data_IF_265080137399
#
_entry.id   IF_265080137399
#
_cell.length_a   1.000
_cell.length_b   1.000
_cell.length_c   1.000
_cell.angle_alpha   90.00
_cell.angle_beta   90.00
_cell.angle_gamma   90.00
#
_symmetry.space_group_name_H-M   'P 1'
#
loop_
_entity.id
_entity.type
_entity.pdbx_description
1 polymer ?
#
# COMPACT_ATOMS: atom_id res chain seq x y z
N UNK A 1 -8.28 2.45 -15.98
CA UNK A 1 -8.08 2.36 -14.52
C UNK A 1 -8.99 2.90 -13.97
N UNK A 2 -9.71 2.28 -13.11
CA UNK A 2 -10.39 2.91 -12.28
C UNK A 2 -9.86 2.67 -10.64
N UNK A 3 -9.90 4.14 -10.02
CA UNK A 3 -9.71 3.43 -8.73
C UNK A 3 -11.00 3.89 -7.57
N UNK A 4 -11.51 2.37 -6.71
CA UNK A 4 -12.66 2.70 -5.51
C UNK A 4 -12.30 3.79 -5.02
N UNK A 5 -13.46 3.89 -4.56
CA UNK A 5 -13.47 4.85 -2.75
C UNK A 5 -13.54 4.02 -1.90
N UNK A 6 -12.86 4.72 -0.96
CA UNK A 6 -12.48 4.15 0.44
C UNK A 6 -13.53 4.16 1.21
N UNK A 7 -13.91 3.76 2.59
CA UNK A 7 -15.17 3.70 3.44
C UNK A 7 -14.71 5.59 4.13
N UNK A 8 -16.08 6.08 4.60
CA UNK A 8 -15.96 7.26 5.29
C UNK A 8 -16.56 7.11 6.75
N UNK A 9 -16.27 8.40 7.04
CA UNK A 9 -16.65 7.90 8.88
C UNK A 9 -17.92 8.08 9.20
N UNK A 10 -18.69 8.55 7.49
CA UNK A 10 -20.60 8.74 8.08
C UNK A 10 -20.93 7.60 7.28
N UNK A 11 -21.51 6.62 8.57
CA UNK A 11 -22.39 5.71 7.67
C UNK A 11 -22.79 5.43 6.62
N UNK A 12 -23.94 6.45 6.26
CA UNK A 12 -24.35 6.58 4.64
C UNK A 12 -23.26 6.38 3.68
N UNK A 13 -22.76 7.71 3.83
CA UNK A 13 -21.66 7.67 3.02
C UNK A 13 -20.93 6.06 2.59
N UNK A 14 -20.54 5.79 3.92
CA UNK A 14 -19.82 4.89 3.64
C UNK A 14 -20.75 3.20 2.59
N UNK A 15 -21.76 3.26 2.98
CA UNK A 15 -22.74 2.66 2.33
C UNK A 15 -23.07 3.14 0.69
N UNK A 16 -23.21 4.10 0.65
CA UNK A 16 -23.12 4.95 -1.00
C UNK A 16 -21.94 4.53 -1.14
N UNK A 17 -20.61 4.38 -0.91
CA UNK A 17 -19.84 4.40 -1.82
C UNK A 17 -19.67 2.57 -2.17
N UNK A 18 -19.74 2.07 -1.22
CA UNK A 18 -20.21 0.57 -1.19
C UNK A 18 -20.82 0.53 -2.71
N UNK A 19 -22.10 0.78 -2.87
CA UNK A 19 -22.97 0.78 -4.21
C UNK A 19 -21.93 1.21 -4.92
N UNK A 20 -21.49 2.60 -4.67
CA UNK A 20 -20.62 3.20 -6.38
C UNK A 20 -19.72 2.39 -6.64
N UNK A 21 -18.79 1.85 -5.75
CA UNK A 21 -17.75 1.28 -6.35
C UNK A 21 -17.96 -0.18 -6.86
N UNK A 22 -19.30 -1.23 -6.83
CA UNK A 22 -20.07 -1.95 -7.22
C UNK A 22 -20.18 -1.30 -9.06
N UNK A 23 -21.26 -0.70 -9.17
CA UNK A 23 -21.48 0.10 -9.97
C UNK A 23 -19.83 0.45 -11.00
N UNK A 24 -19.01 1.03 -10.76
CA UNK A 24 -17.74 1.50 -11.08
C UNK A 24 -16.89 0.43 -11.62
N UNK A 25 -17.21 -0.38 -10.46
CA UNK A 25 -16.11 -1.94 -10.88
C UNK A 25 -17.09 -2.52 -12.02
N UNK A 26 -17.94 -2.68 -12.04
CA UNK A 26 -19.03 -3.66 -13.31
C UNK A 26 -18.30 -2.49 -14.95
N UNK A 27 -18.46 -1.26 -14.29
CA UNK A 27 -18.29 -0.24 -15.51
C UNK A 27 -17.16 0.05 -16.00
N UNK A 28 -16.25 -0.46 -15.38
CA UNK A 28 -14.93 -0.62 -15.84
C UNK A 28 -14.40 -1.83 -16.67
N UNK A 29 -15.27 -3.23 -15.77
CA UNK A 29 -14.65 -4.42 -16.67
C UNK A 29 -15.30 -4.41 -17.91
N UNK A 30 -16.88 -3.80 -18.16
CA UNK A 30 -17.52 -4.21 -19.19
C UNK A 30 -16.88 -3.45 -20.26
N UNK A 31 -16.02 -2.43 -20.19
CA UNK A 31 -15.12 -1.38 -21.11
C UNK A 31 -13.96 -1.83 -21.06
N UNK A 32 -13.73 -3.02 -20.68
CA UNK A 32 -12.24 -3.86 -20.34
C UNK A 32 -11.03 -2.92 -19.71
N UNK A 33 -11.55 -2.26 -18.68
CA UNK A 33 -10.84 -1.59 -18.05
C UNK A 33 -10.47 -2.01 -16.78
N UNK A 34 -9.47 -1.86 -16.13
CA UNK A 34 -9.27 -2.27 -14.59
C UNK A 34 -9.91 -1.46 -13.41
N UNK A 35 -10.64 -2.06 -12.26
CA UNK A 35 -11.13 -1.53 -11.14
C UNK A 35 -9.86 -1.91 -10.15
N UNK A 36 -9.35 -1.16 -9.09
CA UNK A 36 -8.02 -1.10 -8.36
C UNK A 36 -9.25 -1.02 -7.30
N UNK A 37 -9.46 -2.10 -6.87
CA UNK A 37 -9.83 -1.96 -5.03
C UNK A 37 -9.02 -1.88 -3.77
N UNK A 38 -9.37 -0.82 -3.35
CA UNK A 38 -8.45 -0.18 -2.17
C UNK A 38 -9.33 -0.32 -0.51
N UNK A 39 -11.10 -0.66 -0.77
CA UNK A 39 -11.42 -0.92 0.67
C UNK A 39 -10.85 -1.38 1.58
N UNK A 40 -10.49 -3.07 1.44
CA UNK A 40 -9.75 -3.62 2.95
C UNK A 40 -8.77 -2.42 3.48
N UNK A 41 -7.69 -1.30 2.29
CA UNK A 41 -6.58 -0.61 2.98
C UNK A 41 -6.84 0.05 4.28
N UNK A 42 -8.57 0.35 4.03
CA UNK A 42 -9.03 2.08 5.05
C UNK A 42 -10.04 1.70 5.78
N UNK A 43 -10.38 0.12 6.15
CA UNK A 43 -10.98 -0.28 6.99
C UNK A 43 -10.21 -1.08 8.02
N UNK A 44 -11.08 -1.68 9.53
CA UNK A 44 -10.45 -2.61 9.90
C UNK A 44 -11.52 -3.92 9.55
N UNK A 45 -11.27 -4.96 10.43
CA UNK A 45 -11.79 -6.09 10.21
C UNK A 45 -13.19 -6.31 9.71
N UNK A 46 -13.86 -5.24 10.30
CA UNK A 46 -15.43 -5.43 10.66
C UNK A 46 -15.74 -4.75 9.61
N UNK A 47 -14.91 -3.88 8.69
CA UNK A 47 -15.12 -3.25 7.23
C UNK A 47 -15.90 -2.03 7.80
N UNK A 48 -15.42 -1.38 9.13
CA UNK A 48 -15.86 -0.11 9.56
C UNK A 48 -14.32 1.21 9.39
N UNK A 49 -15.13 2.04 9.04
CA UNK A 49 -14.28 3.47 8.71
C UNK A 49 -13.11 3.55 10.09
N UNK A 50 -12.04 3.40 9.53
CA UNK A 50 -10.64 3.80 10.51
C UNK A 50 -10.17 4.89 10.33
N UNK A 51 -8.98 5.81 11.15
CA UNK A 51 -8.59 6.63 10.73
C UNK A 51 -7.04 6.48 10.76
N UNK A 52 -6.48 5.22 11.51
CA UNK A 52 -5.32 4.85 11.11
C UNK A 52 -5.04 3.36 10.92
N UNK A 53 -3.89 3.03 9.98
CA UNK A 53 -4.23 1.41 9.93
C UNK A 53 -2.15 1.70 8.86
N UNK A 54 -2.27 0.25 8.75
CA UNK A 54 -0.85 -0.12 8.19
C UNK A 54 -0.26 1.06 6.87
N UNK A 55 0.64 1.13 6.72
CA UNK A 55 1.29 2.03 5.76
C UNK A 55 1.71 0.71 4.61
N UNK A 56 2.74 1.17 3.46
CA UNK A 56 3.01 0.43 2.47
C UNK A 56 4.25 -0.28 3.00
N UNK A 57 4.53 -0.23 4.63
CA UNK A 57 5.90 -0.48 4.85
C UNK A 57 5.29 -1.42 6.43
N UNK A 58 3.83 -1.90 6.55
CA UNK A 58 3.33 -1.93 7.44
C UNK A 58 2.80 -1.42 8.85
N UNK A 59 3.96 -0.40 8.71
CA UNK A 59 3.86 0.62 9.75
C UNK A 59 2.51 1.33 9.89
N UNK A 60 2.23 1.74 11.75
CA UNK A 60 0.70 2.35 11.99
C UNK A 60 1.18 3.45 11.78
N UNK A 61 0.18 4.26 10.86
CA UNK A 61 0.07 5.55 10.38
C UNK A 61 -1.52 5.68 10.49
N UNK A 62 -1.11 7.20 10.10
CA UNK A 62 -2.55 8.04 10.02
C UNK A 62 -2.42 8.04 9.08
N UNK A 63 -4.05 7.56 8.15
CA UNK A 63 -4.31 7.45 7.02
C UNK A 63 -5.32 8.23 6.07
N UNK A 64 -6.44 8.74 7.29
CA UNK A 64 -7.65 9.35 7.20
C UNK A 64 -7.38 10.81 7.60
N UNK A 65 -7.77 12.31 7.35
CA UNK A 65 -7.70 13.31 7.98
C UNK A 65 -8.78 13.12 9.29
N UNK A 66 -8.86 14.35 10.15
CA UNK A 66 -9.75 13.95 11.23
C UNK A 66 -10.94 14.35 10.87
N UNK A 67 -11.65 14.84 9.52
CA UNK A 67 -13.19 15.28 9.13
C UNK A 67 -13.36 13.91 8.35
N UNK A 68 -12.86 12.98 8.51
CA UNK A 68 -12.91 11.62 8.19
C UNK A 68 -13.66 11.25 6.54
N UNK A 69 -12.80 12.27 5.86
CA UNK A 69 -13.16 12.42 4.55
C UNK A 69 -12.00 12.33 3.74
N UNK A 70 -11.13 13.58 4.07
CA UNK A 70 -9.61 13.53 3.27
C UNK A 70 -8.76 12.22 4.08
N UNK A 71 -7.91 12.05 2.71
CA UNK A 71 -6.39 11.14 3.06
C UNK A 71 -5.06 12.04 2.99
N UNK A 72 -4.56 11.31 4.31
CA UNK A 72 -3.49 12.03 4.77
C UNK A 72 -2.33 11.81 3.96
N UNK A 73 -1.23 12.44 3.44
CA UNK A 73 -0.34 12.05 2.65
C UNK A 73 0.00 11.09 2.86
N UNK A 74 0.48 10.01 3.84
CA UNK A 74 0.70 8.66 4.20
C UNK A 74 -0.67 7.64 3.64
N UNK A 75 -1.74 8.44 3.48
CA UNK A 75 -3.13 7.39 2.83
C UNK A 75 -2.74 7.39 1.65
N UNK A 76 -2.65 9.09 0.99
CA UNK A 76 -2.01 9.08 -0.65
C UNK A 76 -1.30 8.24 -1.19
N UNK A 77 -0.29 8.16 -0.38
CA UNK A 77 1.03 7.35 -0.62
C UNK A 77 0.58 5.34 -0.98
N UNK A 78 -0.09 5.26 0.11
CA UNK A 78 -0.66 4.05 0.30
C UNK A 78 -1.42 4.14 -1.02
N UNK A 79 -2.82 4.78 -1.12
CA UNK A 79 -3.17 4.79 -2.49
C UNK A 79 -2.66 4.50 -4.19
N UNK A 80 -1.67 5.38 -4.10
CA UNK A 80 -0.97 5.13 -5.53
C UNK A 80 0.12 4.20 -5.26
N UNK A 81 0.62 3.38 -4.81
CA UNK A 81 0.78 1.73 -4.13
C UNK A 81 0.06 1.05 -4.83
N UNK A 82 -1.41 0.97 -4.47
CA UNK A 82 -2.42 0.03 -5.03
C UNK A 82 -2.44 -0.38 -6.26
N UNK A 83 -2.10 1.48 -7.33
CA UNK A 83 -2.11 2.07 -8.52
C UNK A 83 -1.22 1.45 -9.07
N UNK A 84 -0.08 1.75 -8.67
CA UNK A 84 1.18 1.32 -9.34
C UNK A 84 1.65 -0.24 -10.20
N UNK A 85 1.22 -0.84 -10.06
CA UNK A 85 1.26 -2.69 -10.77
C UNK A 85 0.57 -2.24 -11.40
N UNK A 86 -0.88 -1.99 -11.44
CA UNK A 86 -2.09 -1.82 -12.42
C UNK A 86 -1.24 -0.42 -13.49
N UNK A 87 -1.07 0.36 -13.37
CA UNK A 87 -0.70 1.60 -14.11
C UNK A 87 0.49 1.47 -14.71
N UNK A 88 1.45 0.62 -14.45
CA UNK A 88 3.01 0.21 -15.04
C UNK A 88 2.26 -0.46 -16.16
N UNK A 89 1.93 -1.93 -15.91
CA UNK A 89 1.27 -2.66 -16.64
C UNK A 89 0.53 -2.31 -18.25
N UNK A 90 -0.31 -1.17 -17.65
CA UNK A 90 -1.03 -0.02 -18.69
C UNK A 90 -0.14 0.67 -19.60
N UNK A 91 1.07 1.20 -18.60
CA UNK A 91 1.88 1.78 -19.32
C UNK A 91 3.10 1.13 -20.10
N UNK A 92 3.18 -0.23 -20.35
CA UNK A 92 4.19 -0.93 -20.72
C UNK A 92 5.43 -0.86 -20.24
N UNK A 93 5.66 -0.26 -18.79
CA UNK A 93 6.84 -0.09 -18.15
C UNK A 93 7.02 -0.75 -17.15
N UNK A 94 8.57 -0.94 -16.86
CA UNK A 94 8.66 -2.11 -16.21
C UNK A 94 8.70 -1.48 -14.67
N UNK A 95 8.47 -2.27 -13.27
CA UNK A 95 8.16 -1.13 -12.20
C UNK A 95 9.87 -0.54 -11.57
N UNK A 96 9.84 0.38 -10.94
CA UNK A 96 11.11 0.44 -10.72
C UNK A 96 11.72 -0.26 -9.04
N UNK A 97 12.43 -0.54 -9.52
CA UNK A 97 12.75 -2.01 -8.49
C UNK A 97 12.39 -3.24 -8.49
N UNK A 98 11.68 -3.51 -9.62
CA UNK A 98 12.09 -5.04 -10.56
C UNK A 98 13.06 -5.91 -10.54
N UNK A 99 14.17 -6.25 -10.00
CA UNK A 99 15.14 -6.83 -10.10
C UNK A 99 14.67 -8.56 -10.06
N UNK A 100 14.23 -8.91 -11.56
CA UNK A 100 14.39 -10.11 -12.03
C UNK A 100 15.13 -10.69 -11.32
N UNK A 101 15.05 -11.54 -10.49
CA UNK A 101 16.14 -12.75 -10.09
C UNK A 101 15.72 -13.45 -11.02
N UNK A 102 16.62 -13.97 -12.06
CA UNK A 102 16.36 -15.45 -12.84
C UNK A 102 16.49 -16.06 -11.86
N UNK A 103 15.30 -16.94 -11.14
CA UNK A 103 15.58 -18.37 -10.67
C UNK A 103 16.64 -19.65 -11.44
N UNK A 104 17.95 -19.47 -10.75
CA UNK A 104 18.58 -20.84 -11.17
C UNK A 104 17.66 -21.99 -10.66
N UNK A 105 17.51 -23.19 -11.45
CA UNK A 105 17.02 -24.49 -11.27
C UNK A 105 17.83 -25.06 -9.82
N UNK A 106 17.06 -25.57 -9.02
CA UNK A 106 17.46 -26.26 -7.79
C UNK A 106 18.64 -27.47 -7.80
N UNK A 107 19.47 -27.26 -7.08
CA UNK A 107 20.36 -28.27 -7.06
C UNK A 107 22.28 -27.69 -7.10
N UNK A 108 22.62 -27.37 -5.95
CA UNK A 108 24.08 -27.26 -5.26
C UNK A 108 24.13 -26.34 -4.27
N UNK A 109 25.08 -27.18 -3.07
CA UNK A 109 25.04 -26.32 -2.22
C UNK A 109 26.48 -25.52 -1.58
N UNK A 110 26.34 -24.62 -1.48
CA UNK A 110 27.87 -23.33 -1.47
C UNK A 110 27.36 -22.32 0.08
N UNK A 111 27.34 -22.52 0.99
CA UNK A 111 28.56 -21.98 2.02
C UNK A 111 28.34 -20.51 2.61
N UNK A 112 28.27 -20.41 3.99
CA UNK A 112 28.45 -19.52 4.45
C UNK A 112 29.35 -19.23 4.64
N UNK A 113 29.59 -17.25 5.09
CA UNK A 113 30.88 -16.91 5.36
C UNK A 113 30.22 -15.85 6.40
N UNK A 114 30.80 -16.05 7.88
CA UNK A 114 30.99 -15.65 8.63
C UNK A 114 32.55 -15.13 8.98
N UNK A 115 33.02 -13.73 9.76
CA UNK A 115 32.53 -11.86 9.70
C UNK A 115 33.63 -10.96 9.99
N UNK A 116 33.01 -9.95 9.57
CA UNK A 116 34.12 -8.87 10.32
C UNK A 116 33.20 -7.62 9.58
N UNK A 117 32.59 -6.31 10.47
CA UNK A 117 33.54 -5.84 11.65
C UNK A 117 32.72 -5.12 12.84
N UNK A 118 33.09 -5.03 13.96
CA UNK A 118 32.28 -4.94 15.15
C UNK A 118 32.42 -3.20 15.36
N UNK A 119 31.55 -2.23 16.06
CA UNK A 119 30.97 -1.26 16.11
C UNK A 119 31.83 0.33 16.51
N UNK A 120 32.09 1.29 15.85
CA UNK A 120 32.36 2.24 16.23
C UNK A 120 31.97 3.06 17.96
N UNK A 121 32.97 3.16 18.73
CA UNK A 121 32.45 3.89 20.12
C UNK A 121 32.45 5.49 19.65
N UNK A 122 31.76 5.89 20.55
CA UNK A 122 31.33 7.55 20.52
C UNK A 122 31.79 7.71 22.04
N UNK A 123 32.86 8.48 21.98
CA UNK A 123 33.27 8.90 23.49
C UNK A 123 32.34 10.72 23.97
N UNK A 124 31.42 10.28 24.99
CA UNK A 124 30.66 11.65 25.20
C UNK A 124 30.94 11.45 26.87
N UNK A 125 31.89 12.57 27.35
CA UNK A 125 32.01 13.32 28.26
C UNK A 125 31.25 13.97 29.24
N UNK A 126 30.78 13.75 30.22
CA UNK A 126 29.86 14.23 30.68
C UNK A 126 29.99 16.05 31.58
N UNK A 127 29.16 16.81 31.26
CA UNK A 127 28.87 18.41 31.92
C UNK A 127 29.41 18.13 33.60
N UNK A 128 29.84 19.22 34.22
CA UNK A 128 29.87 19.31 35.15
C UNK A 128 29.25 19.49 36.54
#
# INVERSE_FOLDING_TARGET
>A
LWVGMPAFRVSKMTSDMLAFNDIYHQAAESHGGEFVDVWDGFVDENGAFVTSGPDINGQPVRLRADDGINVSRAGKRKLAFYTEKPLLKILGLTAPGSVITPSAPAGAPVEAPAPAAAPIVIDRTAPM
#
